data_IF_319386264809
#
_entry.id   IF_319386264809
#
_cell.length_a   1.000
_cell.length_b   1.000
_cell.length_c   1.000
_cell.angle_alpha   90.00
_cell.angle_beta   90.00
_cell.angle_gamma   90.00
#
_symmetry.space_group_name_H-M   'P 1'
#
loop_
_entity.id
_entity.type
_entity.pdbx_description
1 polymer ?
#
# COMPACT_ATOMS: atom_id res chain seq x y z
N UNK A 1 31.86 -44.80 17.21
CA UNK A 1 31.75 -43.89 15.82
C UNK A 1 30.85 -44.29 14.74
N UNK A 2 29.29 -43.67 15.15
CA UNK A 2 28.75 -45.01 14.60
C UNK A 2 27.85 -43.81 13.65
N UNK A 3 27.91 -43.75 12.32
CA UNK A 3 27.17 -42.81 11.37
C UNK A 3 25.41 -43.01 11.07
N UNK A 4 25.12 -42.16 12.11
CA UNK A 4 23.20 -42.46 11.82
C UNK A 4 22.79 -41.87 10.20
N UNK A 5 22.03 -42.99 9.55
CA UNK A 5 22.07 -42.84 8.29
C UNK A 5 20.66 -41.82 8.07
N UNK A 6 20.55 -40.47 7.99
CA UNK A 6 19.14 -39.77 7.40
C UNK A 6 18.73 -40.81 6.44
N UNK A 7 16.88 -40.99 7.08
CA UNK A 7 16.29 -41.14 6.42
C UNK A 7 15.86 -39.68 5.07
N UNK A 8 15.76 -40.68 3.57
CA UNK A 8 15.55 -39.10 2.59
C UNK A 8 14.21 -38.31 3.02
N UNK A 9 14.12 -37.14 2.95
CA UNK A 9 12.83 -36.57 2.84
C UNK A 9 12.46 -36.64 1.80
N UNK A 10 11.16 -37.40 1.33
CA UNK A 10 9.80 -37.37 0.13
C UNK A 10 9.78 -35.61 0.65
N UNK A 11 10.15 -35.32 -0.75
CA UNK A 11 9.66 -33.19 -1.07
C UNK A 11 8.05 -33.87 -1.95
N UNK A 12 7.22 -33.81 -1.36
CA UNK A 12 5.82 -34.07 -1.87
C UNK A 12 5.87 -32.23 -2.13
N UNK A 13 5.70 -32.95 -3.31
CA UNK A 13 5.48 -31.37 -4.25
C UNK A 13 3.98 -31.18 -3.97
N UNK A 14 3.64 -29.98 -3.15
CA UNK A 14 2.46 -29.60 -2.88
C UNK A 14 2.11 -28.41 -4.49
N UNK A 15 2.03 -29.48 -5.37
CA UNK A 15 1.17 -28.67 -6.63
C UNK A 15 0.09 -27.72 -5.61
N UNK A 16 0.09 -26.15 -5.77
CA UNK A 16 -0.61 -25.80 -5.61
C UNK A 16 -2.42 -25.65 -6.03
N UNK A 17 -3.05 -26.16 -5.34
CA UNK A 17 -4.42 -26.68 -6.28
C UNK A 17 -5.16 -24.70 -6.55
N UNK A 18 -5.42 -25.06 -7.78
CA UNK A 18 -5.77 -23.49 -8.49
C UNK A 18 -7.21 -23.40 -8.04
N UNK A 19 -7.20 -22.56 -6.79
CA UNK A 19 -8.50 -22.16 -6.00
C UNK A 19 -8.79 -20.92 -7.72
N UNK A 20 -10.17 -21.95 -8.27
CA UNK A 20 -10.23 -20.69 -9.25
C UNK A 20 -11.16 -19.53 -8.80
N UNK A 21 -10.38 -19.09 -8.43
CA UNK A 21 -10.68 -17.10 -8.32
C UNK A 21 -11.43 -17.08 -9.55
N UNK A 22 -12.65 -16.80 -9.58
CA UNK A 22 -13.67 -16.43 -10.72
C UNK A 22 -12.61 -14.89 -11.09
N UNK A 23 -11.71 -15.13 -12.26
CA UNK A 23 -10.67 -13.68 -12.45
C UNK A 23 -11.59 -12.80 -13.50
N UNK A 24 -12.68 -12.97 -13.40
CA UNK A 24 -13.38 -11.93 -14.46
C UNK A 24 -14.96 -11.87 -13.90
N UNK A 25 -14.40 -9.97 -13.76
CA UNK A 25 -15.65 -8.85 -13.20
C UNK A 25 -16.87 -9.07 -13.81
N UNK A 26 -18.06 -8.79 -13.45
CA UNK A 26 -18.92 -8.75 -14.37
C UNK A 26 -19.20 -7.37 -15.36
N UNK A 27 -18.26 -6.65 -15.64
CA UNK A 27 -18.20 -5.63 -16.53
C UNK A 27 -16.84 -6.34 -17.74
N UNK A 28 -16.72 -7.95 -17.46
CA UNK A 28 -15.72 -8.19 -18.11
C UNK A 28 -13.71 -7.70 -18.09
N UNK A 29 -13.60 -6.64 -16.88
CA UNK A 29 -12.46 -6.62 -16.59
C UNK A 29 -11.70 -7.64 -15.74
N UNK A 30 -10.42 -8.05 -15.61
CA UNK A 30 -9.65 -9.15 -14.95
C UNK A 30 -9.96 -8.55 -13.12
N UNK A 31 -10.24 -9.47 -12.53
CA UNK A 31 -11.19 -9.61 -11.15
C UNK A 31 -10.04 -9.80 -10.33
N UNK A 32 -8.93 -10.62 -10.50
CA UNK A 32 -7.70 -11.16 -9.87
C UNK A 32 -6.83 -10.35 -9.95
N UNK A 33 -7.39 -9.17 -8.73
CA UNK A 33 -6.13 -8.15 -8.05
C UNK A 33 -5.44 -9.29 -6.88
N UNK A 34 -4.21 -8.83 -7.76
CA UNK A 34 -2.74 -9.49 -6.99
C UNK A 34 -3.03 -8.90 -5.43
N UNK A 35 -3.59 -7.42 -4.93
CA UNK A 35 -3.63 -7.14 -3.38
C UNK A 35 -5.52 -7.23 -3.71
N UNK A 36 -6.45 -6.88 -3.18
CA UNK A 36 -7.44 -7.17 -3.46
C UNK A 36 -7.84 -5.34 -3.04
N UNK A 37 -8.88 -4.64 -3.55
CA UNK A 37 -9.42 -3.65 -3.33
C UNK A 37 -9.38 -3.01 -1.81
N UNK A 38 -8.55 -1.88 -1.52
CA UNK A 38 -8.81 -1.73 -0.25
C UNK A 38 -9.55 -0.62 -0.15
N UNK A 39 -10.50 -0.51 0.51
CA UNK A 39 -11.53 0.88 1.22
C UNK A 39 -10.18 1.18 1.92
N UNK A 40 -10.21 2.59 1.73
CA UNK A 40 -9.69 3.43 2.69
C UNK A 40 -11.36 3.68 4.07
N UNK A 41 -10.43 3.40 4.79
CA UNK A 41 -11.01 3.81 6.22
C UNK A 41 -11.90 5.43 5.99
N UNK A 42 -13.47 5.84 7.09
CA UNK A 42 -13.65 6.74 6.21
C UNK A 42 -12.96 8.06 7.48
N UNK A 43 -13.01 8.85 7.22
CA UNK A 43 -12.30 9.98 8.47
C UNK A 43 -12.97 10.11 9.45
N UNK A 44 -12.66 10.70 10.83
CA UNK A 44 -13.33 10.77 12.11
C UNK A 44 -12.65 12.28 12.11
N UNK A 45 -14.22 12.82 12.24
CA UNK A 45 -14.55 14.19 12.30
C UNK A 45 -13.79 14.65 13.69
N UNK A 46 -14.05 14.12 14.92
CA UNK A 46 -13.76 14.77 16.03
C UNK A 46 -12.74 13.81 15.99
N UNK A 47 -11.27 14.41 16.47
CA UNK A 47 -10.14 14.05 16.68
C UNK A 47 -9.76 13.69 18.13
N UNK A 48 -10.94 13.80 18.97
CA UNK A 48 -10.49 12.87 20.60
C UNK A 48 -11.13 11.68 20.36
N UNK A 49 -11.99 11.01 19.31
CA UNK A 49 -12.37 9.98 19.11
C UNK A 49 -11.43 9.10 18.15
N UNK A 50 -9.97 9.72 17.86
CA UNK A 50 -8.91 9.38 16.74
C UNK A 50 -8.81 8.19 17.88
N UNK A 51 -8.37 7.12 17.10
CA UNK A 51 -7.37 6.41 17.97
C UNK A 51 -5.85 6.45 18.56
N UNK A 52 -5.69 6.25 18.95
CA UNK A 52 -3.66 6.82 19.42
C UNK A 52 -3.13 6.05 18.79
N UNK A 53 -1.70 6.37 17.97
CA UNK A 53 -0.70 5.80 17.38
C UNK A 53 0.67 6.06 18.04
N UNK A 54 1.67 5.01 17.81
CA UNK A 54 2.73 5.60 18.18
C UNK A 54 3.83 4.66 17.44
N UNK A 55 4.98 5.64 17.13
CA UNK A 55 5.55 5.10 16.42
C UNK A 55 6.36 3.58 16.93
N UNK A 56 6.12 2.37 16.10
CA UNK A 56 6.96 1.20 16.89
C UNK A 56 8.29 0.73 15.92
N UNK A 57 9.22 0.49 16.26
CA UNK A 57 10.66 -0.16 15.26
C UNK A 57 10.18 0.53 14.10
N UNK A 58 11.15 0.29 12.81
CA UNK A 58 11.33 0.86 11.77
C UNK A 58 9.73 1.24 10.98
N UNK A 59 8.66 0.58 10.81
CA UNK A 59 7.83 0.83 10.26
C UNK A 59 6.50 0.12 10.64
N UNK A 60 6.45 0.18 11.84
CA UNK A 60 5.17 -0.89 12.55
C UNK A 60 4.53 0.47 13.76
N UNK A 61 3.50 0.50 13.61
CA UNK A 61 2.95 1.25 15.06
C UNK A 61 2.07 0.85 15.77
N UNK A 62 2.06 0.97 17.38
CA UNK A 62 1.47 0.78 18.36
C UNK A 62 -0.09 1.52 18.35
N UNK A 63 -0.83 0.45 18.37
CA UNK A 63 -2.27 1.81 18.15
C UNK A 63 -2.91 1.32 20.05
N UNK A 64 -2.88 2.35 20.80
CA UNK A 64 -3.41 2.89 22.24
C UNK A 64 -5.15 3.18 22.18
N UNK A 65 -5.76 2.31 22.43
CA UNK A 65 -5.80 1.17 22.46
C UNK A 65 -5.87 0.33 21.63
N UNK A 66 -5.37 -1.17 21.28
CA UNK A 66 -5.07 -1.96 20.77
C UNK A 66 -7.11 -2.00 19.76
N UNK A 67 -7.06 -1.59 18.49
CA UNK A 67 -7.93 -1.70 17.55
C UNK A 67 -8.01 -2.70 17.06
N UNK A 68 -8.74 -3.34 17.66
CA UNK A 68 -9.49 -5.02 17.40
C UNK A 68 -10.24 -5.27 15.85
N UNK A 69 -10.74 -4.37 15.64
CA UNK A 69 -11.64 -4.33 14.56
C UNK A 69 -11.23 -3.52 13.41
N UNK A 70 -9.94 -2.54 13.57
CA UNK A 70 -9.25 -1.70 12.88
C UNK A 70 -8.58 -1.55 12.13
N UNK A 71 -8.66 -0.57 10.27
CA UNK A 71 -7.40 -1.01 9.70
C UNK A 71 -6.19 -0.82 10.23
N UNK A 72 -5.12 -1.51 10.26
CA UNK A 72 -3.79 -0.82 10.41
C UNK A 72 -3.27 0.00 10.00
N UNK A 73 -2.48 1.30 10.60
CA UNK A 73 -2.38 2.55 10.09
C UNK A 73 -1.40 2.33 8.48
N UNK A 74 -0.62 1.15 8.42
CA UNK A 74 0.58 1.32 7.09
C UNK A 74 -0.74 0.55 6.47
N UNK A 75 -1.52 0.42 6.44
CA UNK A 75 -2.50 -0.28 5.12
C UNK A 75 -3.46 0.72 4.86
N UNK A 76 -3.40 2.21 5.78
CA UNK A 76 -4.41 3.05 5.80
C UNK A 76 -3.31 3.82 4.56
N UNK A 77 -2.02 4.12 5.11
CA UNK A 77 -0.76 4.79 4.46
C UNK A 77 -0.90 3.85 2.67
N UNK A 78 -0.67 3.11 2.58
CA UNK A 78 -0.98 2.04 0.98
C UNK A 78 -2.03 2.89 0.81
N UNK A 79 -3.04 2.89 1.27
CA UNK A 79 -4.53 3.29 0.19
C UNK A 79 -4.50 4.58 -0.14
N UNK A 80 -4.39 5.20 0.64
CA UNK A 80 -3.69 6.92 0.71
C UNK A 80 -2.41 7.28 -0.37
N UNK A 81 -1.52 6.24 -0.44
CA UNK A 81 -0.70 6.87 -1.59
C UNK A 81 -0.97 6.29 -3.08
N UNK A 82 -1.93 5.01 -2.86
CA UNK A 82 -2.79 4.52 -4.22
C UNK A 82 -3.23 5.70 -5.11
N UNK A 83 -4.23 5.83 -4.03
CA UNK A 83 -5.34 7.10 -4.43
C UNK A 83 -4.99 8.38 -4.48
N UNK A 84 -3.79 9.00 -4.11
CA UNK A 84 -3.32 10.22 -4.05
C UNK A 84 -1.87 10.37 -5.47
N UNK A 85 -2.43 8.89 -6.20
CA UNK A 85 -1.17 8.91 -6.56
C UNK A 85 -0.61 10.03 -7.41
N UNK A 86 0.65 11.04 -7.51
CA UNK A 86 0.95 11.98 -8.50
C UNK A 86 0.70 11.71 -10.09
N UNK A 87 0.98 10.84 -10.65
CA UNK A 87 1.10 10.15 -11.60
C UNK A 87 2.53 10.32 -12.43
N UNK A 88 2.44 11.19 -13.77
CA UNK A 88 3.45 11.78 -14.21
C UNK A 88 3.87 13.15 -13.72
N UNK A 89 5.34 13.46 -13.28
CA UNK A 89 5.76 14.40 -12.64
C UNK A 89 7.00 15.04 -13.54
N UNK A 90 6.81 16.60 -13.69
CA UNK A 90 7.26 17.13 -14.82
C UNK A 90 8.42 17.80 -13.68
N UNK A 91 10.21 16.93 -14.43
CA UNK A 91 11.22 17.95 -13.76
C UNK A 91 12.10 18.27 -14.93
N UNK A 92 12.10 19.71 -15.00
CA UNK A 92 13.16 20.40 -15.60
C UNK A 92 12.92 19.98 -17.24
N UNK A 93 11.35 19.84 -17.74
CA UNK A 93 11.16 19.22 -18.81
C UNK A 93 11.07 17.49 -18.98
N UNK A 94 11.65 16.85 -18.01
CA UNK A 94 11.25 15.70 -18.16
C UNK A 94 10.62 15.29 -17.45
N UNK A 95 9.68 14.47 -17.93
CA UNK A 95 8.59 13.88 -17.62
C UNK A 95 8.98 12.31 -17.07
N UNK A 96 8.65 12.20 -15.80
CA UNK A 96 9.21 11.22 -14.79
C UNK A 96 7.96 10.73 -13.96
N UNK A 97 7.30 8.90 -14.10
CA UNK A 97 6.88 8.58 -12.99
C UNK A 97 7.20 8.85 -12.16
N UNK A 98 5.96 9.41 -10.89
CA UNK A 98 6.13 9.38 -9.42
C UNK A 98 6.14 8.57 -8.97
N UNK A 99 7.63 7.43 -8.43
CA UNK A 99 7.93 6.18 -7.94
C UNK A 99 8.89 6.23 -6.64
N UNK A 100 9.10 7.90 -5.99
CA UNK A 100 9.46 8.01 -4.99
C UNK A 100 8.71 8.72 -4.01
N UNK A 101 9.12 8.69 -2.68
CA UNK A 101 8.32 10.07 -1.89
C UNK A 101 8.56 11.31 -1.97
N UNK A 102 9.92 11.89 -2.56
CA UNK A 102 10.19 12.88 -2.90
C UNK A 102 8.89 13.60 -4.21
N UNK A 103 8.62 12.46 -5.07
CA UNK A 103 8.44 13.16 -6.30
C UNK A 103 6.59 13.21 -5.79
N UNK A 104 6.15 13.16 -4.65
CA UNK A 104 4.93 13.55 -4.26
C UNK A 104 5.25 14.89 -3.47
N UNK A 105 6.22 15.49 -3.27
CA UNK A 105 6.29 16.62 -2.63
C UNK A 105 6.47 17.88 -4.07
N UNK A 106 6.74 17.08 -5.56
CA UNK A 106 7.07 17.48 -6.69
C UNK A 106 5.42 18.41 -6.62
N UNK A 107 5.14 18.31 -6.75
CA UNK A 107 4.05 19.18 -7.36
C UNK A 107 3.19 19.68 -6.47
N UNK A 108 2.84 21.31 -6.37
CA UNK A 108 1.96 21.78 -5.31
C UNK A 108 0.62 22.32 -6.24
N UNK A 109 -0.30 22.76 -5.42
CA UNK A 109 -1.90 22.87 -5.23
C UNK A 109 -1.64 24.49 -5.58
N UNK A 110 -2.66 24.63 -5.90
CA UNK A 110 -2.91 26.77 -6.04
C UNK A 110 -2.68 27.00 -4.58
N UNK A 111 -2.89 26.63 -3.62
CA UNK A 111 -2.67 26.48 -2.26
C UNK A 111 -1.54 26.34 -1.52
N UNK A 112 -0.45 25.93 -2.33
CA UNK A 112 0.96 25.49 -1.91
C UNK A 112 1.00 23.87 -1.25
N UNK A 113 -0.10 23.26 -1.24
CA UNK A 113 -0.24 22.13 -0.68
C UNK A 113 0.34 20.86 -1.85
N UNK A 114 1.11 19.83 -1.30
CA UNK A 114 1.65 19.04 -2.05
C UNK A 114 0.55 17.98 -2.24
N UNK A 115 0.91 16.68 -2.76
CA UNK A 115 0.40 15.54 -3.12
C UNK A 115 0.25 14.73 -1.29
N UNK A 116 1.85 15.27 -1.34
CA UNK A 116 2.78 14.61 0.19
C UNK A 116 2.00 15.23 1.71
N UNK A 117 2.08 16.45 1.32
CA UNK A 117 0.57 16.89 2.54
C UNK A 117 -0.66 16.37 2.40
N UNK A 118 -1.56 16.50 1.14
CA UNK A 118 -2.82 15.75 1.42
C UNK A 118 -2.56 14.33 2.03
N UNK A 119 -1.69 13.51 1.74
CA UNK A 119 -1.25 12.09 2.54
C UNK A 119 -1.29 12.17 3.98
N UNK A 120 -0.23 12.98 4.19
CA UNK A 120 -0.11 13.53 6.06
C UNK A 120 -1.44 13.64 6.30
N UNK A 121 -2.14 14.65 5.88
CA UNK A 121 -3.49 15.34 6.42
C UNK A 121 -4.32 14.31 6.33
N UNK A 122 -4.32 13.75 5.40
CA UNK A 122 -5.88 12.67 5.26
C UNK A 122 -5.29 11.25 6.79
N UNK A 123 -3.94 11.01 6.80
CA UNK A 123 -3.62 10.10 7.79
C UNK A 123 -3.75 10.82 9.35
N UNK A 124 -3.94 11.69 9.02
CA UNK A 124 -4.16 12.40 10.65
C UNK A 124 -5.68 12.79 10.87
N UNK A 125 -5.97 12.75 10.17
CA UNK A 125 -8.09 12.67 9.92
C UNK A 125 -8.41 11.42 10.22
N UNK A 126 -7.42 9.95 10.61
CA UNK A 126 -8.24 8.90 10.88
C UNK A 126 -7.18 8.55 12.37
N UNK A 127 -5.91 8.67 12.46
CA UNK A 127 -5.23 8.75 14.05
C UNK A 127 -4.82 10.40 14.96
N UNK A 128 -4.60 10.09 15.74
CA UNK A 128 -3.98 10.97 16.57
C UNK A 128 -2.75 10.18 16.89
N UNK A 129 -2.11 11.56 17.61
CA UNK A 129 -0.51 10.66 18.54
C UNK A 129 -0.68 11.63 19.76
N UNK A 130 0.23 11.27 20.96
CA UNK A 130 0.53 12.14 22.17
C UNK A 130 1.14 13.37 21.19
N UNK A 131 1.20 14.12 22.25
CA UNK A 131 2.08 15.46 22.00
C UNK A 131 3.24 15.38 22.14
N UNK A 132 3.55 14.70 22.91
CA UNK A 132 4.96 14.05 22.96
C UNK A 132 5.85 13.46 22.06
N UNK A 133 4.94 12.90 21.32
CA UNK A 133 5.60 12.13 19.98
C UNK A 133 5.04 12.77 18.79
N UNK A 134 4.80 13.87 18.84
CA UNK A 134 4.19 14.35 17.26
C UNK A 134 5.20 14.80 16.35
N UNK A 135 6.56 15.42 16.62
CA UNK A 135 7.74 15.10 15.82
C UNK A 135 7.97 13.63 15.00
N UNK A 136 8.00 12.65 16.17
CA UNK A 136 8.71 11.65 15.78
C UNK A 136 7.39 10.72 15.19
N UNK A 137 6.37 11.21 15.41
CA UNK A 137 4.73 10.86 14.60
C UNK A 137 4.47 11.09 12.93
N UNK A 138 5.27 12.08 12.64
CA UNK A 138 5.45 12.73 11.46
C UNK A 138 6.77 12.28 10.75
N UNK A 139 7.71 12.39 11.85
CA UNK A 139 8.80 11.55 10.45
C UNK A 139 8.35 10.06 10.28
N UNK A 140 7.59 9.45 11.30
CA UNK A 140 7.62 7.84 11.76
C UNK A 140 6.73 7.56 9.96
N UNK A 141 5.75 8.99 10.16
CA UNK A 141 4.68 8.62 8.48
C UNK A 141 5.54 8.64 7.39
N UNK A 142 6.56 9.55 7.34
CA UNK A 142 7.24 9.75 6.00
C UNK A 142 8.52 8.28 5.69
N UNK A 143 8.66 7.76 7.27
CA UNK A 143 9.75 6.70 6.74
C UNK A 143 8.75 5.42 6.24
N UNK A 144 7.54 5.30 6.45
CA UNK A 144 6.63 4.29 6.45
C UNK A 144 6.68 4.56 4.64
N UNK A 145 5.59 5.84 4.04
CA UNK A 145 5.79 5.99 3.06
C UNK A 145 6.67 5.81 1.80
N UNK A 146 7.90 6.01 2.37
CA UNK A 146 9.37 5.50 1.37
C UNK A 146 9.09 4.40 1.70
N UNK A 147 9.35 3.40 2.46
CA UNK A 147 9.38 2.29 2.78
C UNK A 147 8.06 1.62 2.14
N UNK A 148 6.81 2.17 1.75
CA UNK A 148 5.61 1.27 1.06
C UNK A 148 5.50 1.33 -0.24
N UNK A 149 6.61 2.45 -1.35
CA UNK A 149 6.56 2.61 -2.54
C UNK A 149 6.77 1.68 -3.01
N UNK A 150 7.93 1.25 -3.30
CA UNK A 150 8.81 0.39 -3.62
C UNK A 150 7.84 -0.99 -3.89
N UNK A 151 7.13 -1.44 -2.68
CA UNK A 151 6.35 -2.50 -3.33
C UNK A 151 5.04 -2.46 -3.60
N UNK A 152 4.42 -0.98 -3.71
CA UNK A 152 2.98 -0.58 -4.11
C UNK A 152 3.46 -0.72 -5.44
N UNK A 153 4.30 -0.09 -5.95
CA UNK A 153 4.41 -0.12 -7.68
C UNK A 153 5.33 -1.26 -8.25
N UNK A 154 6.22 -2.44 -7.42
CA UNK A 154 6.38 -3.80 -7.71
C UNK A 154 5.11 -4.86 -8.06
N UNK A 155 3.93 -4.03 -7.13
CA UNK A 155 2.58 -4.80 -7.54
C UNK A 155 1.75 -4.11 -8.44
N UNK A 156 1.53 -3.01 -8.80
CA UNK A 156 1.11 -2.57 -9.98
C UNK A 156 1.73 -2.90 -10.50
N UNK A 157 3.37 -2.80 -11.18
CA UNK A 157 3.67 -3.05 -12.51
C UNK A 157 3.01 -4.77 -13.17
N UNK A 158 3.12 -5.84 -11.81
CA UNK A 158 2.64 -7.17 -12.06
C UNK A 158 1.34 -7.31 -12.27
N UNK A 159 0.37 -6.73 -12.09
CA UNK A 159 -1.19 -5.98 -12.17
C UNK A 159 -1.11 -6.07 -13.56
N UNK A 160 -0.44 -4.69 -13.69
CA UNK A 160 -0.35 -4.07 -15.47
C UNK A 160 -0.24 -5.17 -16.65
N UNK A 161 1.07 -5.75 -16.32
CA UNK A 161 1.84 -6.87 -17.27
C UNK A 161 0.12 -8.24 -16.87
N UNK A 162 -0.29 -8.36 -16.26
CA UNK A 162 -1.53 -9.50 -15.91
C UNK A 162 -2.59 -9.05 -16.91
N UNK A 163 -3.08 -8.06 -16.75
CA UNK A 163 -4.46 -7.42 -17.37
C UNK A 163 -4.14 -7.09 -18.81
N UNK A 164 -3.01 -6.79 -19.03
CA UNK A 164 -1.88 -6.54 -20.57
C UNK A 164 -2.30 -8.01 -21.11
N UNK A 165 -2.05 -9.38 -20.59
CA UNK A 165 -1.95 -10.18 -21.25
C UNK A 165 -3.24 -10.43 -21.39
N UNK A 166 -4.08 -10.90 -20.43
CA UNK A 166 -5.33 -11.60 -20.06
C UNK A 166 -6.29 -10.66 -21.25
N UNK A 167 -6.42 -9.12 -21.28
CA UNK A 167 -6.96 -8.52 -22.47
C UNK A 167 -6.35 -9.48 -23.95
N UNK A 168 -5.21 -10.04 -24.20
CA UNK A 168 -4.95 -10.17 -25.33
C UNK A 168 -5.56 -11.48 -25.10
N UNK A 169 -6.09 -12.61 -24.72
CA UNK A 169 -5.86 -13.30 -24.51
C UNK A 169 -7.59 -13.44 -25.09
N UNK A 170 -8.45 -12.76 -24.17
CA UNK A 170 -9.70 -12.54 -24.34
C UNK A 170 -10.32 -11.47 -25.64
N UNK A 171 -9.60 -11.17 -26.37
CA UNK A 171 -9.32 -10.16 -27.56
C UNK A 171 -8.97 -11.32 -29.03
N UNK A 172 -8.27 -12.03 -28.74
CA UNK A 172 -8.60 -13.44 -30.12
C UNK A 172 -9.44 -13.98 -30.32
N UNK A 173 -10.60 -14.31 -29.39
CA UNK A 173 -11.67 -15.18 -29.36
C UNK A 173 -13.09 -14.45 -30.60
N UNK A 174 -12.54 -13.45 -30.79
CA UNK A 174 -14.17 -12.63 -32.17
C UNK A 174 -13.36 -12.89 -33.04
#
# INVERSE_FOLDING_TARGET
MTLGRRAPRTTGAIQPTPATRKTTAADGTYDGYIRGVSDLPPAIPNIQDRPIIQPAGKTHWKDIPVVRKGRRPSSVLTCLLKRNHPGVVDYDGAKVLAIEWEDYHAVKDTNGHSVADKIEDAFWLRYKYEDAYSEKAKQHVRRCCKTLLPSIFYYARIQAIVEHFWKIENTNDE
#
